data_IF_879121288439
#
_entry.id   IF_879121288439
#
_cell.length_a   1.000
_cell.length_b   1.000
_cell.length_c   1.000
_cell.angle_alpha   90.00
_cell.angle_beta   90.00
_cell.angle_gamma   90.00
#
_symmetry.space_group_name_H-M   'P 1'
#
loop_
_entity.id
_entity.type
_entity.pdbx_description
1 polymer ?
#
# COMPACT_ATOMS: atom_id res chain seq x y z
N UNK A 1 2.12 -19.96 7.58
CA UNK A 1 1.90 -18.67 7.28
C UNK A 1 3.32 -17.94 6.74
N UNK A 2 3.81 -18.12 8.57
CA UNK A 2 5.43 -16.97 8.07
C UNK A 2 5.93 -17.90 7.41
N UNK A 3 6.64 -18.87 7.03
CA UNK A 3 7.70 -19.49 5.90
C UNK A 3 7.27 -19.33 4.42
N UNK A 4 5.80 -19.00 3.99
CA UNK A 4 5.24 -18.98 2.90
C UNK A 4 5.32 -17.16 2.83
N UNK A 5 5.30 -16.41 3.43
CA UNK A 5 5.55 -15.09 3.62
C UNK A 5 6.85 -14.79 3.11
N UNK A 6 7.98 -15.30 4.20
CA UNK A 6 9.28 -15.08 4.25
C UNK A 6 9.42 -16.12 2.37
N UNK A 7 9.12 -16.24 2.19
CA UNK A 7 9.62 -16.81 0.66
C UNK A 7 9.38 -15.59 -0.06
N UNK A 8 7.81 -15.73 0.05
CA UNK A 8 7.43 -14.43 -1.52
C UNK A 8 8.35 -13.21 -0.90
N UNK A 9 8.14 -12.70 -0.16
CA UNK A 9 9.59 -11.85 0.45
C UNK A 9 10.73 -11.41 0.07
N UNK A 10 11.24 -12.67 0.51
CA UNK A 10 12.78 -12.65 -0.78
C UNK A 10 12.90 -13.00 -1.81
N UNK A 11 11.64 -13.03 -2.81
CA UNK A 11 11.15 -13.44 -4.10
C UNK A 11 11.26 -12.21 -4.56
N UNK A 12 10.17 -11.27 -4.18
CA UNK A 12 9.91 -9.77 -4.28
C UNK A 12 11.70 -9.47 -4.23
N UNK A 13 11.95 -9.73 -3.21
CA UNK A 13 13.16 -8.95 -3.53
C UNK A 13 14.20 -9.06 -3.96
N UNK A 14 14.47 -10.22 -4.90
CA UNK A 14 15.25 -10.89 -5.80
C UNK A 14 15.07 -10.04 -6.94
N UNK A 15 13.75 -9.78 -7.37
CA UNK A 15 13.22 -9.22 -8.35
C UNK A 15 13.29 -7.87 -8.45
N UNK A 16 13.16 -6.99 -7.26
CA UNK A 16 13.09 -6.01 -7.40
C UNK A 16 13.90 -5.08 -7.20
N UNK A 17 15.16 -5.98 -6.24
CA UNK A 17 16.14 -5.37 -5.91
C UNK A 17 17.07 -5.08 -6.83
N UNK A 18 17.61 -6.20 -7.45
CA UNK A 18 18.76 -6.29 -8.73
C UNK A 18 18.46 -5.02 -9.52
N UNK A 19 17.34 -4.72 -10.27
CA UNK A 19 17.08 -3.94 -11.22
C UNK A 19 17.55 -2.50 -10.39
N UNK A 20 17.19 -2.09 -8.84
CA UNK A 20 17.24 -0.69 -8.45
C UNK A 20 18.81 -0.98 -8.05
N UNK A 21 19.51 -1.42 -8.08
CA UNK A 21 21.15 -1.45 -7.68
C UNK A 21 21.64 -1.20 -8.89
N UNK A 22 21.46 -1.99 -10.03
CA UNK A 22 22.15 -1.39 -11.54
C UNK A 22 21.52 0.07 -11.40
N UNK A 23 20.72 0.08 -11.30
CA UNK A 23 20.01 1.66 -11.79
C UNK A 23 21.03 2.65 -11.31
N UNK A 24 21.22 2.63 -9.90
CA UNK A 24 22.15 3.15 -8.81
C UNK A 24 23.40 3.52 -9.29
N UNK A 25 23.91 1.87 -9.50
CA UNK A 25 25.82 1.94 -9.91
C UNK A 25 25.66 2.51 -11.63
N UNK A 26 24.87 2.40 -12.17
CA UNK A 26 25.02 2.78 -13.56
C UNK A 26 24.68 4.66 -13.44
N UNK A 27 24.06 5.17 -12.22
CA UNK A 27 23.57 6.78 -12.03
C UNK A 27 25.36 7.19 -11.19
N UNK A 28 26.02 5.73 -10.30
CA UNK A 28 27.49 6.66 -9.93
C UNK A 28 28.46 6.47 -10.98
N UNK A 29 28.18 5.39 -12.02
CA UNK A 29 29.53 5.51 -12.75
C UNK A 29 29.52 6.69 -14.08
N UNK A 30 27.70 6.89 -13.92
CA UNK A 30 28.02 8.20 -14.99
C UNK A 30 27.72 9.79 -14.76
N UNK A 31 27.10 9.56 -13.25
CA UNK A 31 26.86 10.77 -12.75
C UNK A 31 27.39 12.34 -12.92
N UNK A 32 29.18 11.61 -13.02
CA UNK A 32 29.53 13.00 -13.12
C UNK A 32 29.23 14.08 -11.84
N UNK A 33 29.48 15.29 -12.58
CA UNK A 33 29.52 16.46 -10.98
C UNK A 33 28.20 16.44 -10.48
N UNK A 34 27.27 15.85 -11.03
CA UNK A 34 26.07 15.91 -10.97
C UNK A 34 25.43 15.01 -10.44
N UNK A 35 25.94 14.07 -10.14
CA UNK A 35 25.60 12.66 -9.50
C UNK A 35 24.48 12.45 -8.10
N UNK A 36 24.88 13.58 -6.88
CA UNK A 36 23.92 13.81 -5.85
C UNK A 36 22.58 13.91 -6.83
N UNK A 37 22.34 15.05 -8.21
CA UNK A 37 21.25 15.53 -8.07
C UNK A 37 20.59 14.16 -8.83
N UNK A 38 21.63 13.30 -9.78
CA UNK A 38 20.89 12.00 -10.26
C UNK A 38 19.91 10.99 -9.52
N UNK A 39 21.02 10.57 -8.51
CA UNK A 39 20.39 9.74 -7.49
C UNK A 39 19.41 10.44 -6.71
N UNK A 40 19.40 11.68 -6.34
CA UNK A 40 18.53 12.51 -5.83
C UNK A 40 16.90 11.89 -6.38
N UNK A 41 16.74 12.32 -7.71
CA UNK A 41 15.90 12.49 -8.66
C UNK A 41 15.29 11.01 -8.83
N UNK A 42 16.41 9.99 -9.19
CA UNK A 42 16.07 8.63 -9.15
C UNK A 42 15.31 8.04 -8.04
N UNK A 43 15.76 8.87 -6.62
CA UNK A 43 15.30 8.15 -5.59
C UNK A 43 13.70 8.42 -4.91
N UNK A 44 13.94 9.91 -5.63
CA UNK A 44 12.36 10.30 -5.09
C UNK A 44 11.57 9.59 -6.34
N UNK A 45 11.53 9.51 -7.62
CA UNK A 45 10.98 8.71 -8.86
C UNK A 45 11.03 7.08 -7.91
N UNK A 46 11.69 6.97 -7.70
CA UNK A 46 11.08 5.71 -7.27
C UNK A 46 10.43 5.47 -5.94
N UNK A 47 10.29 6.47 -5.01
CA UNK A 47 9.65 6.58 -3.62
C UNK A 47 7.86 6.39 -4.47
N UNK A 48 8.51 7.63 -5.27
CA UNK A 48 6.49 8.07 -5.56
C UNK A 48 5.99 6.82 -6.39
N UNK A 49 6.84 6.12 -7.16
CA UNK A 49 6.18 4.68 -7.67
C UNK A 49 5.87 3.80 -6.74
N UNK A 50 6.51 3.44 -5.73
CA UNK A 50 6.64 2.55 -4.92
C UNK A 50 5.36 3.35 -4.04
N UNK A 51 4.96 4.52 -3.59
CA UNK A 51 3.44 4.61 -3.45
C UNK A 51 2.17 3.71 -4.07
N UNK A 52 2.72 3.97 -5.43
CA UNK A 52 1.83 3.24 -6.05
C UNK A 52 1.46 1.76 -6.03
N UNK A 53 2.99 1.24 -6.28
CA UNK A 53 3.15 0.08 -6.44
C UNK A 53 2.53 -1.29 -5.60
N UNK A 54 3.08 -0.37 -4.18
CA UNK A 54 3.32 -0.86 -2.63
C UNK A 54 1.81 -1.68 -2.75
N UNK A 55 0.83 -0.74 -2.72
CA UNK A 55 -0.73 -0.87 -2.30
C UNK A 55 -1.20 -1.74 -3.17
N UNK A 56 -1.17 -1.54 -4.84
CA UNK A 56 -1.73 -2.18 -5.80
C UNK A 56 -1.35 -3.63 -5.97
N UNK A 57 0.06 -3.77 -5.90
CA UNK A 57 0.77 -4.86 -6.18
C UNK A 57 1.15 -5.89 -5.49
N UNK A 58 2.28 -5.31 -4.51
CA UNK A 58 2.90 -5.95 -3.19
C UNK A 58 2.16 -6.24 -2.05
N UNK A 59 1.09 -5.27 -1.38
CA UNK A 59 0.12 -5.57 -0.42
C UNK A 59 -0.71 -7.06 -0.64
N UNK A 60 -1.91 -6.70 -1.96
CA UNK A 60 -2.18 -8.12 -2.34
C UNK A 60 -1.59 -9.47 -2.45
N UNK A 61 -0.12 -9.44 -2.85
CA UNK A 61 0.37 -10.97 -2.46
C UNK A 61 0.50 -11.54 -1.17
N UNK A 62 0.25 -10.81 0.03
CA UNK A 62 0.36 -11.20 1.40
C UNK A 62 -0.49 -11.30 2.02
N UNK A 63 -1.36 -10.05 1.75
CA UNK A 63 -2.85 -10.01 2.70
C UNK A 63 -4.16 -10.04 1.14
N UNK A 64 -5.18 -10.68 2.19
CA UNK A 64 -6.23 -10.65 0.90
C UNK A 64 -7.48 -9.39 1.53
N UNK A 65 -7.39 -8.88 0.47
CA UNK A 65 -8.48 -7.56 0.34
C UNK A 65 -9.45 -7.81 -0.24
N UNK A 66 -10.58 -7.56 0.16
CA UNK A 66 -12.21 -7.95 -0.13
C UNK A 66 -12.97 -6.97 -0.14
N UNK A 67 -13.70 -6.37 -1.18
CA UNK A 67 -14.62 -5.48 -0.83
C UNK A 67 -15.56 -5.20 0.37
N UNK A 68 -15.99 -4.05 1.27
CA UNK A 68 -16.23 -4.35 2.39
C UNK A 68 -17.81 -4.48 2.18
N UNK A 69 -18.69 -5.69 2.85
CA UNK A 69 -19.82 -5.56 2.45
C UNK A 69 -20.63 -4.92 2.86
N UNK A 70 -21.90 -4.58 1.57
CA UNK A 70 -22.93 -3.53 1.98
C UNK A 70 -23.22 -3.55 3.06
N UNK A 71 -24.19 -2.73 4.03
CA UNK A 71 -24.41 -2.62 5.21
C UNK A 71 -24.32 -1.10 5.85
N UNK A 72 -24.51 -1.03 6.81
CA UNK A 72 -24.81 0.68 7.33
C UNK A 72 -23.44 0.96 7.87
N UNK A 73 -22.66 0.02 8.31
CA UNK A 73 -21.17 0.36 7.91
C UNK A 73 -20.48 1.57 7.01
N UNK A 74 -20.35 0.14 5.97
CA UNK A 74 -20.26 0.96 4.32
C UNK A 74 -20.82 2.48 4.35
N UNK A 75 -22.45 2.51 4.15
CA UNK A 75 -23.32 3.53 3.99
C UNK A 75 -22.70 4.65 5.21
N UNK A 76 -22.48 4.66 6.11
CA UNK A 76 -21.77 5.89 7.10
C UNK A 76 -20.52 6.49 6.64
N UNK A 77 -19.94 5.06 6.22
CA UNK A 77 -18.53 5.63 5.79
C UNK A 77 -19.06 6.89 4.14
N UNK A 78 -19.72 6.37 3.39
CA UNK A 78 -19.89 6.51 2.28
C UNK A 78 -20.24 8.26 2.30
N UNK A 79 -21.21 8.26 3.59
CA UNK A 79 -22.01 9.16 3.92
C UNK A 79 -21.06 10.67 4.09
N UNK A 80 -20.26 9.97 5.25
CA UNK A 80 -18.84 10.62 5.89
C UNK A 80 -17.78 11.52 4.60
N UNK A 81 -17.92 10.46 4.12
CA UNK A 81 -16.97 10.71 2.84
C UNK A 81 -17.05 11.96 1.62
N UNK A 82 -18.62 11.62 1.52
CA UNK A 82 -19.64 12.26 0.48
C UNK A 82 -19.64 13.46 1.14
N UNK A 83 -19.56 14.04 2.17
CA UNK A 83 -20.02 15.44 3.18
C UNK A 83 -18.91 16.01 3.33
N UNK A 84 -17.51 15.46 3.42
CA UNK A 84 -16.26 15.58 3.24
C UNK A 84 -15.59 16.34 1.49
N UNK A 85 -16.13 15.69 0.56
CA UNK A 85 -16.07 15.63 -0.35
C UNK A 85 -14.70 14.56 -0.94
N UNK A 86 -14.59 13.73 -0.29
CA UNK A 86 -13.66 12.91 -0.72
C UNK A 86 -14.03 12.19 -1.73
N UNK A 87 -12.84 11.96 -2.50
CA UNK A 87 -13.37 11.11 -3.46
C UNK A 87 -13.22 9.57 -3.80
N UNK A 88 -13.69 9.01 -2.69
CA UNK A 88 -14.03 7.53 -2.23
C UNK A 88 -14.07 6.62 -3.42
N UNK A 89 -13.04 5.57 -4.05
CA UNK A 89 -13.54 5.12 -5.42
C UNK A 89 -13.59 3.77 -5.03
N UNK A 90 -13.02 3.31 -3.69
CA UNK A 90 -13.18 2.01 -3.45
C UNK A 90 -12.93 1.58 -1.43
N UNK A 91 -13.95 1.09 -1.00
CA UNK A 91 -13.60 1.05 0.41
C UNK A 91 -13.49 -0.57 0.74
N UNK A 92 -11.94 -1.18 0.79
CA UNK A 92 -11.51 -2.46 1.16
C UNK A 92 -12.15 -3.13 2.42
N UNK A 93 -11.95 -4.29 3.05
CA UNK A 93 -11.33 -5.26 4.16
C UNK A 93 -9.88 -5.83 3.85
N UNK A 94 -9.03 -5.94 4.60
CA UNK A 94 -7.88 -6.98 4.79
C UNK A 94 -8.13 -7.43 6.08
N UNK A 95 -7.28 -8.84 5.50
CA UNK A 95 -7.65 -9.69 6.38
C UNK A 95 -6.35 -10.02 7.39
N UNK A 96 -6.24 -8.59 8.59
CA UNK A 96 -5.62 -8.14 9.45
C UNK A 96 -5.33 -9.72 10.53
N UNK A 97 -6.15 -10.26 10.98
CA UNK A 97 -6.81 -11.22 12.19
C UNK A 97 -5.61 -12.66 12.06
N UNK A 98 -5.44 -12.70 10.20
CA UNK A 98 -4.27 -13.61 10.23
C UNK A 98 -2.88 -13.42 9.89
N UNK A 99 -2.92 -12.33 11.11
CA UNK A 99 -1.05 -12.24 11.04
C UNK A 99 -1.42 -10.94 12.85
N UNK A 100 -2.15 -10.86 13.17
CA UNK A 100 -1.97 -9.88 14.42
C UNK A 100 -2.94 -9.25 14.88
N UNK A 101 -3.76 -9.51 16.36
CA UNK A 101 -4.70 -9.00 17.13
C UNK A 101 -4.94 -7.14 16.72
N UNK A 102 -4.05 -6.94 15.78
CA UNK A 102 -4.10 -5.25 15.76
C UNK A 102 -4.91 -4.80 14.58
N UNK A 103 -5.31 -3.47 14.98
CA UNK A 103 -6.80 -2.83 14.78
C UNK A 103 -5.92 -1.80 14.16
N UNK A 104 -6.18 -1.41 12.98
CA UNK A 104 -5.46 -0.55 11.88
C UNK A 104 -6.81 0.19 10.42
N UNK A 105 -6.45 1.16 10.39
CA UNK A 105 -7.33 1.62 9.17
C UNK A 105 -6.01 2.62 8.25
N UNK A 106 -5.87 2.39 6.83
CA UNK A 106 -5.57 3.51 5.97
C UNK A 106 -5.97 3.92 4.81
N UNK A 107 -5.92 4.85 4.33
CA UNK A 107 -6.33 5.90 3.22
C UNK A 107 -5.21 5.47 2.09
N UNK A 108 -5.39 5.34 0.85
CA UNK A 108 -4.10 5.48 -0.12
C UNK A 108 -4.59 6.04 -1.38
N UNK A 109 -3.86 6.67 -2.89
CA UNK A 109 -4.20 6.96 -3.68
C UNK A 109 -4.30 8.33 -3.94
N UNK A 110 -4.34 8.62 -5.51
CA UNK A 110 -3.85 9.47 -6.19
C UNK A 110 -4.76 10.51 -6.78
N UNK A 111 -5.29 11.88 -6.25
CA UNK A 111 -6.19 12.82 -6.76
C UNK A 111 -7.55 11.85 -6.44
N UNK A 112 -8.49 12.18 -7.76
CA UNK A 112 -9.77 11.18 -7.76
C UNK A 112 -10.33 9.62 -6.95
N UNK A 113 -9.00 9.26 -7.41
CA UNK A 113 -8.94 7.81 -7.35
C UNK A 113 -8.46 7.11 -5.56
N UNK A 114 -9.25 7.49 -4.52
CA UNK A 114 -9.07 7.67 -3.22
C UNK A 114 -9.35 6.21 -2.71
N UNK A 115 -8.70 5.12 -1.39
CA UNK A 115 -9.22 3.93 -1.23
C UNK A 115 -9.52 4.00 0.17
N UNK A 116 -9.56 3.52 0.85
CA UNK A 116 -9.97 3.10 2.31
C UNK A 116 -9.39 1.20 2.50
N UNK A 117 -8.76 1.43 3.04
CA UNK A 117 -8.66 0.08 3.79
C UNK A 117 -8.92 -0.01 5.11
N UNK A 118 -9.86 -1.04 5.81
CA UNK A 118 -10.06 -1.41 7.49
C UNK A 118 -9.34 -2.35 7.75
N UNK A 119 -9.03 -2.73 8.67
CA UNK A 119 -8.68 -4.36 9.37
C UNK A 119 -9.65 -5.11 9.57
N UNK A 120 -9.92 -6.53 9.45
CA UNK A 120 -11.12 -7.12 10.32
C UNK A 120 -11.39 -7.11 11.52
N UNK A 121 -10.22 -6.85 12.23
CA UNK A 121 -9.84 -6.77 13.33
C UNK A 121 -10.28 -5.72 13.87
N UNK A 122 -10.20 -4.61 13.48
CA UNK A 122 -10.75 -2.84 13.67
C UNK A 122 -12.67 -3.30 13.94
N UNK A 123 -13.19 -3.73 12.70
CA UNK A 123 -14.44 -4.12 12.57
C UNK A 123 -15.27 -5.12 13.63
N UNK A 124 -14.89 -6.24 13.78
CA UNK A 124 -15.02 -6.74 14.87
C UNK A 124 -14.81 -6.10 16.19
N UNK A 125 -13.73 -5.30 16.88
CA UNK A 125 -13.66 -4.54 18.05
C UNK A 125 -14.56 -3.77 18.06
N UNK A 126 -14.88 -2.35 17.14
CA UNK A 126 -15.88 -1.25 16.97
C UNK A 126 -16.94 -1.84 16.48
N UNK A 127 -17.89 -2.87 17.07
CA UNK A 127 -18.45 -3.28 16.36
C UNK A 127 -19.99 -2.08 17.48
N UNK A 128 -19.52 -1.49 18.84
CA UNK A 128 -20.41 -0.37 19.20
C UNK A 128 -19.88 0.90 18.98
N UNK A 129 -20.97 1.87 18.16
CA UNK A 129 -20.97 2.91 18.23
C UNK A 129 -19.87 3.24 17.09
#
# INVERSE_FOLDING_TARGET
LFFRDMIKGIFLSIIIGPPIVVAIIVIVQKGGPYLAIYLWAFMFGLSLAMLTIYPILIAPLFNKFTPLPDGPLREKIEKLASSLKFPLKKLFVVDGSTRSSHSNAYMYGFFKNKRIVLYDTLVQQCKND
#
